data_IF_074104649594
#
_entry.id   IF_074104649594
#
_cell.length_a   1.000
_cell.length_b   1.000
_cell.length_c   1.000
_cell.angle_alpha   90.00
_cell.angle_beta   90.00
_cell.angle_gamma   90.00
#
_symmetry.space_group_name_H-M   'P 1'
#
loop_
_entity.id
_entity.type
_entity.pdbx_description
1 polymer ?
#
# COMPACT_ATOMS: atom_id res chain seq x y z
N UNK A 1 21.31 -12.00 52.39
CA UNK A 1 22.32 -11.48 51.67
C UNK A 1 21.15 -11.23 50.13
N UNK A 2 20.15 -10.25 50.35
CA UNK A 2 19.39 -10.22 48.94
C UNK A 2 20.11 -10.11 47.79
N UNK A 3 19.70 -11.05 47.10
CA UNK A 3 20.27 -11.23 45.57
C UNK A 3 20.28 -9.86 44.91
N UNK A 4 21.46 -9.93 44.36
CA UNK A 4 21.99 -8.45 43.24
C UNK A 4 20.78 -8.65 42.35
N UNK A 5 19.65 -7.15 41.94
CA UNK A 5 18.83 -7.31 41.18
C UNK A 5 19.84 -7.39 39.42
N UNK A 6 19.73 -8.71 39.07
CA UNK A 6 20.27 -9.04 37.90
C UNK A 6 19.23 -7.61 36.62
N UNK A 7 20.07 -7.18 35.91
CA UNK A 7 19.58 -6.43 35.05
C UNK A 7 18.98 -7.63 33.96
N UNK A 8 17.12 -7.39 34.19
CA UNK A 8 16.33 -7.95 33.16
C UNK A 8 16.64 -7.31 31.65
N UNK A 9 16.88 -8.12 30.67
CA UNK A 9 17.26 -7.52 29.12
C UNK A 9 16.05 -7.73 28.75
N UNK A 10 15.70 -6.65 28.09
CA UNK A 10 14.19 -6.45 27.56
C UNK A 10 14.17 -7.20 26.31
N UNK A 11 13.11 -7.97 26.00
CA UNK A 11 12.84 -9.15 25.19
C UNK A 11 12.66 -8.27 23.95
N UNK A 12 12.68 -6.87 23.41
CA UNK A 12 11.90 -6.32 22.35
C UNK A 12 13.64 -5.39 21.48
N UNK A 13 14.95 -5.71 21.99
CA UNK A 13 15.86 -5.37 21.26
C UNK A 13 16.17 -5.93 20.02
N UNK A 14 15.24 -5.12 19.21
CA UNK A 14 15.43 -5.23 17.49
C UNK A 14 16.38 -4.94 16.98
N UNK A 15 17.44 -4.58 17.25
CA UNK A 15 19.13 -4.37 16.79
C UNK A 15 20.43 -4.37 17.64
N UNK A 16 21.33 -4.52 17.06
CA UNK A 16 22.51 -4.87 17.91
C UNK A 16 23.18 -3.24 18.30
N UNK A 17 23.01 -2.56 18.06
CA UNK A 17 22.83 -1.07 18.24
C UNK A 17 22.04 -0.80 19.47
N UNK A 18 20.51 -1.33 19.39
CA UNK A 18 19.67 -1.11 20.69
C UNK A 18 20.60 -1.86 22.25
N UNK A 19 21.07 -2.89 21.39
CA UNK A 19 21.74 -4.08 22.63
C UNK A 19 22.93 -3.13 23.24
N UNK A 20 23.86 -2.77 22.28
CA UNK A 20 25.15 -2.07 22.72
C UNK A 20 24.55 -1.22 23.77
N UNK A 21 23.55 -0.26 23.50
CA UNK A 21 23.11 0.94 23.80
C UNK A 21 22.52 0.78 25.29
N UNK A 22 22.30 -0.20 25.38
CA UNK A 22 21.52 -0.42 26.64
C UNK A 22 22.36 -1.05 27.90
N UNK A 23 23.50 -1.66 27.59
CA UNK A 23 24.40 -2.38 28.61
C UNK A 23 25.58 -0.86 28.91
N UNK A 24 25.79 -0.10 27.61
CA UNK A 24 26.38 1.05 28.08
C UNK A 24 25.42 1.97 28.94
N UNK A 25 24.58 2.14 28.76
CA UNK A 25 23.63 2.91 30.01
C UNK A 25 23.25 1.96 31.37
N UNK A 26 23.34 0.96 31.10
CA UNK A 26 23.41 -0.07 32.18
C UNK A 26 24.64 0.17 33.04
N UNK A 27 25.92 0.27 32.73
CA UNK A 27 27.04 0.43 32.70
C UNK A 27 27.49 1.85 33.65
N UNK A 28 26.77 2.62 33.21
CA UNK A 28 27.42 4.30 33.52
C UNK A 28 25.90 4.30 34.52
N UNK A 29 24.73 3.77 34.59
CA UNK A 29 24.38 3.98 35.55
C UNK A 29 24.69 3.29 36.98
N UNK A 30 25.42 2.02 36.90
CA UNK A 30 25.93 1.63 37.72
C UNK A 30 27.65 2.26 38.83
N UNK A 31 28.35 2.58 37.48
CA UNK A 31 29.32 3.36 38.09
C UNK A 31 29.01 4.44 38.78
N UNK A 32 27.92 5.49 38.24
CA UNK A 32 27.13 6.93 38.84
C UNK A 32 26.96 5.84 40.27
N UNK A 33 26.08 4.89 40.60
CA UNK A 33 25.78 4.14 41.65
C UNK A 33 27.10 4.29 42.74
N UNK A 34 27.65 3.77 41.94
CA UNK A 34 29.08 3.21 42.68
C UNK A 34 29.79 4.43 43.35
N UNK A 35 29.62 5.13 42.70
CA UNK A 35 30.80 6.76 42.76
C UNK A 35 29.73 7.43 43.65
N UNK A 36 28.68 7.10 43.68
CA UNK A 36 27.39 7.65 45.04
C UNK A 36 27.91 7.18 45.95
N UNK A 37 27.75 6.03 46.04
CA UNK A 37 28.46 4.90 47.37
C UNK A 37 29.38 5.39 48.11
N UNK A 38 30.40 4.69 47.41
CA UNK A 38 31.63 5.79 47.50
C UNK A 38 32.13 6.92 48.53
N UNK A 39 31.09 7.51 47.77
CA UNK A 39 30.85 9.70 48.15
C UNK A 39 30.86 9.36 49.65
N UNK A 40 29.33 8.19 49.81
CA UNK A 40 28.67 8.59 51.16
C UNK A 40 29.59 7.81 52.05
N UNK A 41 30.35 6.72 51.78
CA UNK A 41 31.53 6.05 52.93
C UNK A 41 32.67 7.23 52.89
N UNK A 42 32.79 7.93 52.61
CA UNK A 42 33.86 8.80 52.36
C UNK A 42 33.34 9.90 53.81
N UNK A 43 31.95 10.24 53.67
CA UNK A 43 31.11 11.67 54.43
C UNK A 43 31.04 10.43 55.65
N UNK A 44 30.85 9.33 55.57
CA UNK A 44 30.72 8.75 56.97
C UNK A 44 31.63 8.26 58.02
N UNK A 45 32.98 8.28 56.85
CA UNK A 45 34.50 7.88 57.64
C UNK A 45 35.15 9.24 58.26
N UNK A 46 34.72 10.49 57.26
CA UNK A 46 34.81 12.11 58.36
C UNK A 46 33.88 12.28 59.04
N UNK A 47 32.49 11.83 59.31
CA UNK A 47 31.94 12.03 60.87
C UNK A 47 32.09 11.00 61.59
N UNK A 48 32.57 10.08 61.27
CA UNK A 48 33.22 9.09 62.47
C UNK A 48 34.36 9.72 62.86
N UNK A 49 35.46 9.86 61.78
CA UNK A 49 36.82 10.59 62.30
C UNK A 49 36.78 12.01 63.27
N UNK A 50 35.50 12.85 63.18
CA UNK A 50 35.16 14.16 63.71
C UNK A 50 34.55 13.42 65.26
N UNK A 51 33.73 12.20 65.06
CA UNK A 51 33.46 11.77 66.71
C UNK A 51 34.30 11.41 67.91
N UNK A 52 35.43 10.51 66.63
CA UNK A 52 36.23 9.79 67.85
C UNK A 52 37.20 11.39 68.09
N UNK A 53 37.81 12.28 67.57
CA UNK A 53 38.28 13.41 67.49
C UNK A 53 37.53 14.67 68.99
N UNK A 54 36.51 14.62 69.01
CA UNK A 54 35.32 14.91 70.22
C UNK A 54 35.52 13.90 71.73
N UNK A 55 35.24 12.85 71.01
CA UNK A 55 35.57 11.68 72.42
C UNK A 55 36.75 11.82 73.14
N UNK A 56 37.42 11.68 71.55
CA UNK A 56 39.42 12.00 72.23
C UNK A 56 39.51 13.23 73.50
N UNK A 57 39.24 13.99 73.08
CA UNK A 57 39.36 15.35 73.45
C UNK A 57 38.74 15.59 74.50
N UNK A 58 37.04 14.85 74.73
CA UNK A 58 36.39 14.44 76.47
C UNK A 58 36.93 13.91 77.75
N UNK A 59 38.33 13.05 76.79
CA UNK A 59 39.18 12.13 77.58
C UNK A 59 40.11 13.12 78.07
N UNK A 60 40.77 13.92 77.72
CA UNK A 60 41.89 14.52 78.53
C UNK A 60 41.95 14.16 79.83
N UNK A 61 42.92 13.87 80.92
CA UNK A 61 43.01 13.18 82.38
C UNK A 61 42.64 14.17 83.25
N UNK A 62 41.47 14.49 83.88
CA UNK A 62 41.41 15.33 84.77
C UNK A 62 41.55 14.05 86.15
N UNK A 63 43.18 14.20 86.35
CA UNK A 63 43.94 13.95 87.76
C UNK A 63 42.94 14.93 89.22
N UNK A 64 42.42 14.76 90.12
CA UNK A 64 42.70 14.62 91.28
C UNK A 64 40.79 15.92 91.50
N UNK A 65 40.13 14.35 91.68
CA UNK A 65 38.39 14.84 92.65
C UNK A 65 38.83 16.24 94.16
N UNK A 66 37.67 16.78 94.09
CA UNK A 66 37.00 15.87 94.85
C UNK A 66 35.44 16.29 95.25
N UNK A 67 33.65 16.14 96.41
CA UNK A 67 33.04 14.87 96.25
C UNK A 67 31.96 15.82 96.28
N UNK A 68 30.61 14.50 96.19
CA UNK A 68 29.06 14.91 95.12
C UNK A 68 28.58 16.00 96.19
N UNK A 69 28.26 17.12 95.70
CA UNK A 69 27.05 17.92 95.55
C UNK A 69 25.88 17.49 95.23
N UNK A 70 25.00 17.06 96.13
CA UNK A 70 23.32 16.72 95.57
C UNK A 70 22.93 18.40 95.49
N UNK A 71 22.35 18.63 94.11
CA UNK A 71 22.12 19.36 93.20
C UNK A 71 21.11 19.11 92.24
N UNK A 72 19.81 19.39 92.55
CA UNK A 72 18.68 18.58 91.53
C UNK A 72 18.96 18.68 89.97
N UNK A 73 18.62 17.80 89.44
CA UNK A 73 18.34 17.40 88.06
C UNK A 73 17.19 18.18 87.61
N UNK A 74 17.39 19.67 88.05
CA UNK A 74 16.51 20.85 86.97
C UNK A 74 16.97 20.97 85.82
N UNK A 75 16.32 20.38 84.56
CA UNK A 75 16.55 20.76 83.37
C UNK A 75 16.10 22.35 83.42
N UNK A 76 17.31 23.29 82.88
CA UNK A 76 17.17 24.78 82.83
C UNK A 76 16.07 25.14 81.84
N UNK A 77 15.58 25.87 82.46
CA UNK A 77 14.14 26.48 81.78
C UNK A 77 14.47 26.71 80.03
N UNK A 78 15.84 27.15 80.02
CA UNK A 78 16.56 27.61 78.98
C UNK A 78 16.50 26.55 77.69
N UNK A 79 16.29 25.05 78.21
CA UNK A 79 16.50 24.24 77.34
C UNK A 79 15.38 23.70 77.13
N UNK A 80 14.73 23.70 77.91
CA UNK A 80 12.97 23.40 77.64
C UNK A 80 12.67 24.17 76.72
N UNK A 81 12.64 25.62 76.62
CA UNK A 81 12.29 27.11 75.97
C UNK A 81 12.84 26.63 74.61
N UNK A 82 14.07 26.09 74.39
CA UNK A 82 14.85 26.09 73.03
C UNK A 82 14.14 24.46 72.65
N UNK A 83 14.06 23.89 72.84
CA UNK A 83 13.14 22.30 72.42
C UNK A 83 11.73 22.88 71.87
N UNK A 84 10.95 24.22 72.61
CA UNK A 84 9.94 24.15 72.29
C UNK A 84 9.61 24.94 71.18
N UNK A 85 10.75 26.24 71.29
CA UNK A 85 10.74 26.71 69.89
C UNK A 85 11.00 25.60 68.79
N UNK A 86 12.35 24.89 69.39
CA UNK A 86 12.58 23.85 67.87
C UNK A 86 11.01 22.90 67.52
N UNK A 87 10.03 22.35 68.39
CA UNK A 87 9.19 21.92 68.11
C UNK A 87 7.88 22.65 67.42
N UNK A 88 7.84 23.87 67.52
CA UNK A 88 7.18 24.76 67.05
C UNK A 88 7.62 24.99 65.90
N UNK A 89 8.79 25.13 64.95
CA UNK A 89 9.43 25.00 63.96
C UNK A 89 8.73 24.07 63.23
N UNK A 90 9.38 22.80 63.84
CA UNK A 90 8.78 21.34 62.95
C UNK A 90 7.81 21.25 62.80
N UNK A 91 6.79 21.83 63.68
CA UNK A 91 4.67 21.82 63.53
C UNK A 91 5.13 22.74 62.00
N UNK A 92 5.88 23.92 62.40
CA UNK A 92 5.24 24.78 61.31
C UNK A 92 5.88 24.18 59.64
N UNK A 93 6.73 23.01 59.79
CA UNK A 93 7.44 23.23 59.03
C UNK A 93 6.40 21.73 58.02
N UNK A 94 6.40 20.58 59.22
CA UNK A 94 5.19 19.79 58.57
C UNK A 94 3.97 20.14 58.17
N UNK A 95 3.35 21.11 58.69
CA UNK A 95 1.96 21.80 58.18
C UNK A 95 2.21 22.66 56.36
N UNK A 96 3.34 22.89 56.55
CA UNK A 96 3.30 23.25 54.96
C UNK A 96 4.20 22.24 53.90
N UNK A 97 4.64 21.68 54.51
CA UNK A 97 4.94 20.15 53.99
C UNK A 97 3.72 19.56 53.30
N UNK A 98 2.70 19.48 54.35
CA UNK A 98 1.31 18.60 54.40
C UNK A 98 0.33 19.37 52.90
N UNK A 99 0.57 20.65 53.29
CA UNK A 99 -0.09 21.43 51.92
C UNK A 99 0.30 21.14 50.60
N UNK A 100 1.81 21.36 50.55
CA UNK A 100 2.34 20.99 49.58
C UNK A 100 2.07 19.44 49.12
N UNK A 101 2.36 18.91 49.51
CA UNK A 101 1.55 17.46 49.46
C UNK A 101 0.56 17.47 48.83
N UNK A 102 -0.76 17.99 49.43
CA UNK A 102 -2.23 17.71 49.08
C UNK A 102 -2.06 18.56 47.82
N UNK A 103 -1.56 20.16 47.31
CA UNK A 103 -1.40 20.92 46.06
C UNK A 103 -0.36 19.94 44.70
N UNK A 104 0.81 18.81 45.12
CA UNK A 104 1.22 18.63 44.71
C UNK A 104 0.09 16.97 44.37
N UNK A 105 -0.73 16.78 44.78
CA UNK A 105 -1.32 15.86 44.89
C UNK A 105 -2.84 15.99 43.41
N UNK A 106 -3.53 17.03 43.90
CA UNK A 106 -4.55 17.73 43.13
C UNK A 106 -3.76 18.18 41.42
N UNK A 107 -2.51 18.48 41.67
CA UNK A 107 -1.44 18.46 40.57
C UNK A 107 -1.21 17.41 39.39
N UNK A 108 -0.95 16.40 40.41
CA UNK A 108 -0.78 14.74 39.48
C UNK A 108 -2.48 14.65 38.99
N UNK A 109 -3.50 14.81 40.07
CA UNK A 109 -4.98 14.58 38.94
C UNK A 109 -5.23 15.53 37.78
N UNK A 110 -4.99 16.53 37.79
CA UNK A 110 -4.85 17.43 36.66
C UNK A 110 -3.93 16.50 36.13
N UNK A 111 -2.76 16.42 35.49
CA UNK A 111 -2.30 15.91 35.18
C UNK A 111 -2.19 14.67 34.28
N UNK A 112 -3.08 13.70 35.16
CA UNK A 112 -3.46 12.45 34.49
C UNK A 112 -4.84 12.69 33.42
N UNK A 113 -5.45 13.08 34.17
CA UNK A 113 -6.35 13.81 33.29
C UNK A 113 -6.12 14.18 31.91
N UNK A 114 -5.11 15.54 32.10
CA UNK A 114 -4.89 15.54 30.69
C UNK A 114 -4.36 14.60 29.90
N UNK A 115 -3.26 13.75 30.51
CA UNK A 115 -2.96 12.47 29.65
C UNK A 115 -4.16 11.66 29.05
N UNK A 116 -5.00 11.42 29.76
CA UNK A 116 -5.89 10.50 29.52
C UNK A 116 -6.68 10.76 27.71
N UNK A 117 -7.06 12.35 27.94
CA UNK A 117 -7.35 13.22 27.03
C UNK A 117 -6.12 13.68 25.89
N UNK A 118 -5.30 13.54 25.78
CA UNK A 118 -4.20 13.40 24.61
C UNK A 118 -3.94 12.05 24.19
N UNK A 119 -4.54 11.05 25.28
CA UNK A 119 -4.42 9.79 24.32
C UNK A 119 -5.51 9.32 23.81
N UNK A 120 -6.65 9.98 24.11
CA UNK A 120 -7.83 9.96 22.84
C UNK A 120 -7.99 10.51 22.02
N UNK A 121 -7.14 12.27 22.19
CA UNK A 121 -7.23 12.91 20.92
C UNK A 121 -5.82 12.08 19.94
N UNK A 122 -5.32 11.45 20.29
CA UNK A 122 -4.18 10.27 20.00
C UNK A 122 -4.53 9.34 18.85
N UNK A 123 -5.62 8.86 19.57
CA UNK A 123 -6.22 7.59 18.98
C UNK A 123 -7.02 8.24 18.15
N UNK A 124 -7.97 8.84 18.08
CA UNK A 124 -8.59 9.69 16.70
C UNK A 124 -8.05 9.87 15.45
N UNK A 125 -6.87 10.88 15.97
CA UNK A 125 -5.47 11.14 15.07
C UNK A 125 -4.84 9.68 14.08
N UNK A 126 -5.32 8.63 15.02
CA UNK A 126 -4.48 7.42 14.15
C UNK A 126 -5.70 6.60 13.53
N UNK A 127 -6.72 7.16 13.64
CA UNK A 127 -8.30 6.47 12.99
C UNK A 127 -8.13 7.52 12.02
N UNK A 128 -7.82 8.21 11.77
CA UNK A 128 -8.07 9.19 10.84
C UNK A 128 -6.90 8.91 9.96
N UNK A 129 -5.49 8.91 10.10
CA UNK A 129 -4.26 8.12 9.54
C UNK A 129 -4.69 6.83 8.71
N UNK A 130 -5.24 5.66 9.63
CA UNK A 130 -6.21 4.54 8.59
C UNK A 130 -6.69 4.74 8.22
N UNK A 131 -7.74 5.87 8.08
CA UNK A 131 -8.76 5.91 7.29
C UNK A 131 -8.45 6.38 5.47
N UNK A 132 -7.17 7.49 5.91
CA UNK A 132 -6.46 7.91 4.85
C UNK A 132 -5.66 6.94 4.33
N UNK A 133 -5.16 6.26 4.58
CA UNK A 133 -4.31 4.62 4.24
C UNK A 133 -5.45 3.72 3.00
N UNK A 134 -6.81 3.63 3.56
CA UNK A 134 -7.22 2.70 3.09
C UNK A 134 -7.92 3.56 2.13
N UNK A 135 -8.23 4.98 2.31
CA UNK A 135 -8.94 5.89 0.88
C UNK A 135 -7.82 5.72 -0.52
N UNK A 136 -6.64 5.82 0.43
CA UNK A 136 -5.13 5.96 -0.60
C UNK A 136 -4.99 4.67 -1.44
N UNK A 137 -4.97 3.20 -0.36
CA UNK A 137 -5.55 1.48 -1.02
C UNK A 137 -6.10 1.77 -1.93
N UNK A 138 -7.55 2.40 -1.90
CA UNK A 138 -8.54 2.11 -2.98
C UNK A 138 -8.41 3.14 -4.12
N UNK A 139 -8.11 3.48 -4.01
CA UNK A 139 -7.64 4.71 -5.19
C UNK A 139 -6.64 4.45 -6.54
N UNK A 140 -5.15 3.77 -5.33
CA UNK A 140 -4.08 3.15 -6.47
C UNK A 140 -4.53 1.73 -7.05
N UNK A 141 -5.54 0.74 -6.28
CA UNK A 141 -6.63 -0.59 -7.06
C UNK A 141 -6.88 0.03 -8.35
N UNK A 142 -8.06 0.81 -7.83
CA UNK A 142 -8.74 1.39 -8.96
C UNK A 142 -8.18 1.98 -10.29
N UNK A 143 -7.03 2.82 -10.03
CA UNK A 143 -5.81 3.27 -11.20
C UNK A 143 -4.99 1.83 -11.71
N UNK A 144 -4.53 0.90 -10.36
CA UNK A 144 -4.50 -0.19 -11.31
C UNK A 144 -5.20 -1.18 -12.53
N UNK A 145 -6.15 -1.18 -12.21
CA UNK A 145 -7.14 -2.18 -12.85
C UNK A 145 -7.79 -1.19 -13.76
N UNK A 146 -8.01 -0.04 -13.81
CA UNK A 146 -7.46 0.63 -15.69
C UNK A 146 -6.37 0.66 -16.49
N UNK A 147 -5.73 0.73 -15.22
CA UNK A 147 -4.09 0.69 -16.27
C UNK A 147 -3.90 -0.89 -17.01
N UNK A 148 -4.57 -2.40 -16.41
CA UNK A 148 -4.42 -3.21 -17.11
C UNK A 148 -5.48 -3.29 -18.01
N UNK A 149 -6.69 -2.74 -17.95
CA UNK A 149 -7.90 -2.45 -18.81
C UNK A 149 -6.93 -1.67 -20.16
N UNK A 150 -6.38 -0.82 -19.66
CA UNK A 150 -5.61 -0.07 -20.81
C UNK A 150 -4.71 -1.10 -21.67
N UNK A 151 -3.98 -1.83 -21.00
CA UNK A 151 -2.79 -2.63 -21.37
C UNK A 151 -3.55 -4.04 -22.51
N UNK A 152 -4.51 -4.74 -21.60
CA UNK A 152 -4.84 -5.61 -22.25
C UNK A 152 -5.69 -5.71 -23.54
N UNK A 153 -6.22 -3.86 -23.56
CA UNK A 153 -7.25 -3.36 -25.16
C UNK A 153 -5.98 -2.80 -25.98
N UNK A 154 -4.49 -2.35 -25.44
CA UNK A 154 -3.49 -2.30 -26.29
C UNK A 154 -3.03 -3.89 -26.70
N UNK A 155 -3.12 -4.78 -25.99
CA UNK A 155 -2.54 -6.28 -26.91
C UNK A 155 -3.97 -6.89 -27.88
N UNK A 156 -5.09 -6.73 -27.44
CA UNK A 156 -5.89 -6.89 -28.51
C UNK A 156 -6.08 -6.24 -29.70
N UNK A 157 -5.88 -5.13 -29.40
CA UNK A 157 -5.49 -4.35 -30.68
C UNK A 157 -4.05 -4.77 -31.90
N UNK A 158 -2.84 -4.71 -30.76
CA UNK A 158 -1.97 -5.20 -32.08
C UNK A 158 -2.15 -6.22 -32.03
N UNK A 159 -2.93 -7.62 -31.42
CA UNK A 159 -3.29 -9.34 -32.25
C UNK A 159 -4.49 -9.19 -33.33
N UNK A 160 -4.85 -8.03 -33.25
CA UNK A 160 -5.77 -7.85 -34.20
C UNK A 160 -5.12 -7.13 -35.78
N UNK A 161 -3.97 -6.49 -35.49
CA UNK A 161 -3.36 -5.73 -36.24
C UNK A 161 -2.62 -6.93 -37.19
N UNK A 162 -2.08 -7.65 -36.30
CA UNK A 162 -1.19 -9.14 -36.72
C UNK A 162 -1.99 -9.75 -37.64
N UNK A 163 -3.64 -10.56 -37.20
CA UNK A 163 -4.33 -10.68 -37.89
C UNK A 163 -4.92 -10.29 -39.00
N UNK A 164 -4.95 -8.83 -39.25
CA UNK A 164 -5.09 -8.02 -40.69
C UNK A 164 -4.07 -8.19 -41.19
N UNK A 165 -2.57 -8.24 -40.82
CA UNK A 165 -1.83 -8.70 -41.62
C UNK A 165 -1.34 -9.93 -42.14
N UNK A 166 -1.58 -10.83 -41.53
CA UNK A 166 -1.80 -12.50 -41.72
C UNK A 166 -3.08 -12.16 -43.00
N UNK A 167 -4.06 -12.02 -42.81
CA UNK A 167 -5.07 -11.83 -43.82
C UNK A 167 -4.79 -11.46 -45.01
N UNK A 168 -3.76 -10.38 -45.42
CA UNK A 168 -3.46 -9.65 -46.39
C UNK A 168 -2.61 -10.26 -47.00
N UNK A 169 -1.58 -11.09 -45.81
CA UNK A 169 -0.83 -12.07 -46.67
C UNK A 169 -1.47 -13.57 -47.91
N UNK A 170 -2.24 -14.07 -47.28
CA UNK A 170 -3.34 -14.67 -47.67
C UNK A 170 -3.82 -14.47 -48.56
N UNK A 171 -4.57 -13.39 -48.90
CA UNK A 171 -5.38 -12.65 -50.09
C UNK A 171 -4.47 -12.62 -51.34
N UNK A 172 -3.44 -12.07 -50.77
CA UNK A 172 -1.99 -11.68 -51.71
C UNK A 172 -1.34 -13.01 -51.95
N UNK A 173 -1.19 -14.54 -51.64
CA UNK A 173 -0.94 -15.41 -51.67
C UNK A 173 -2.25 -16.37 -52.63
N UNK A 174 -3.56 -16.18 -52.63
CA UNK A 174 -4.47 -16.56 -53.40
C UNK A 174 -4.86 -16.11 -54.83
N UNK A 175 -4.31 -14.23 -54.51
CA UNK A 175 -4.25 -13.94 -55.66
C UNK A 175 -3.70 -14.56 -56.91
N UNK A 176 -2.08 -14.47 -56.34
CA UNK A 176 -0.88 -15.59 -56.99
C UNK A 176 -1.30 -16.65 -57.74
N UNK A 177 -1.72 -17.51 -56.51
CA UNK A 177 -2.47 -18.90 -56.78
C UNK A 177 -2.97 -18.67 -58.04
N UNK A 178 -4.09 -18.28 -58.15
CA UNK A 178 -4.95 -18.19 -59.25
C UNK A 178 -4.18 -17.35 -60.68
N UNK A 179 -2.97 -16.26 -60.20
CA UNK A 179 -2.99 -16.00 -61.50
C UNK A 179 -1.78 -16.77 -62.25
N UNK A 180 -1.01 -17.76 -61.16
CA UNK A 180 -0.63 -18.78 -61.82
C UNK A 180 -1.41 -19.63 -62.28
N UNK A 181 -2.43 -20.46 -62.20
CA UNK A 181 -3.60 -20.86 -62.71
C UNK A 181 -4.07 -20.56 -63.84
N UNK A 182 -4.05 -19.44 -64.21
CA UNK A 182 -4.23 -18.80 -65.43
C UNK A 182 -3.49 -18.85 -66.31
N UNK A 183 -1.95 -17.78 -65.82
CA UNK A 183 -1.18 -18.18 -66.45
C UNK A 183 -0.58 -19.48 -67.47
N UNK A 184 -1.03 -20.85 -66.43
CA UNK A 184 -0.55 -22.29 -66.93
C UNK A 184 -2.03 -22.28 -67.76
N UNK A 185 -2.92 -22.35 -67.62
CA UNK A 185 -4.04 -22.17 -68.78
C UNK A 185 -3.88 -21.27 -70.01
N UNK A 186 -3.48 -20.47 -69.71
CA UNK A 186 -3.15 -19.98 -71.44
C UNK A 186 -1.81 -20.01 -71.71
N UNK A 187 -0.73 -20.88 -71.22
CA UNK A 187 0.29 -21.45 -72.00
C UNK A 187 -0.04 -23.05 -72.73
N UNK A 188 -1.26 -23.43 -72.44
CA UNK A 188 -1.82 -24.81 -72.71
C UNK A 188 -2.44 -24.41 -73.80
N UNK A 189 -3.22 -23.27 -73.80
CA UNK A 189 -4.09 -22.82 -75.10
C UNK A 189 -3.49 -21.86 -76.07
N UNK A 190 -2.10 -21.83 -75.79
CA UNK A 190 -1.11 -21.26 -77.06
C UNK A 190 -0.36 -22.03 -77.70
N UNK A 191 -0.33 -23.46 -77.45
CA UNK A 191 0.22 -24.31 -78.55
C UNK A 191 -0.69 -25.08 -78.81
N UNK A 192 -1.08 -24.59 -80.23
CA UNK A 192 -1.75 -25.52 -81.62
C UNK A 192 -0.11 -26.19 -81.66
N UNK A 193 0.03 -27.48 -81.44
CA UNK A 193 -0.07 -28.46 -82.42
C UNK A 193 -0.33 -29.35 -83.04
N UNK A 194 -0.35 -29.04 -84.41
CA UNK A 194 -1.67 -30.14 -85.32
C UNK A 194 -2.72 -29.43 -85.67
N UNK A 195 -2.92 -28.70 -86.98
CA UNK A 195 -4.30 -28.41 -88.02
C UNK A 195 -4.29 -29.60 -88.75
N UNK A 196 -5.70 -29.69 -89.02
CA UNK A 196 -6.11 -29.48 -90.18
C UNK A 196 -7.57 -29.13 -90.67
N UNK A 197 -7.91 -27.60 -91.32
CA UNK A 197 -9.02 -27.46 -92.12
C UNK A 197 -9.15 -28.07 -92.76
N UNK A 198 -9.90 -27.88 -94.25
CA UNK A 198 -11.32 -26.67 -94.22
C UNK A 198 -12.86 -27.56 -94.51
N UNK A 199 -13.93 -27.37 -94.34
CA UNK A 199 -15.40 -27.79 -94.58
C UNK A 199 -16.57 -27.16 -94.01
N UNK A 200 -16.56 -25.77 -94.75
CA UNK A 200 -18.04 -25.08 -94.46
C UNK A 200 -18.93 -25.38 -95.83
N UNK A 201 -20.76 -25.72 -95.44
CA UNK A 201 -21.19 -24.72 -95.40
C UNK A 201 -22.19 -24.00 -94.44
N UNK A 202 -22.90 -22.92 -94.38
CA UNK A 202 -23.76 -22.30 -93.87
C UNK A 202 -25.34 -23.18 -94.26
N UNK A 203 -26.77 -22.64 -93.63
CA UNK A 203 -27.03 -21.25 -94.34
C UNK A 203 -28.09 -20.61 -93.12
N UNK A 204 -27.98 -19.63 -93.76
CA UNK A 204 -29.05 -18.24 -93.60
C UNK A 204 -29.65 -17.63 -92.29
N UNK A 205 -29.78 -16.37 -92.50
CA UNK A 205 -30.37 -15.33 -91.69
C UNK A 205 -31.96 -15.35 -91.21
N UNK A 206 -32.49 -14.86 -90.44
CA UNK A 206 -34.02 -14.26 -90.54
C UNK A 206 -33.78 -13.08 -89.50
N UNK A 207 -33.87 -11.80 -89.64
CA UNK A 207 -35.08 -10.48 -89.26
C UNK A 207 -34.62 -10.02 -88.10
N UNK A 208 -34.77 -8.81 -88.32
CA UNK A 208 -34.78 -7.65 -87.65
C UNK A 208 -35.38 -7.59 -86.16
N UNK A 209 -34.29 -6.50 -85.55
CA UNK A 209 -34.92 -5.06 -84.90
C UNK A 209 -36.45 -4.79 -83.97
N UNK A 210 -36.06 -4.64 -83.07
CA UNK A 210 -36.67 -3.61 -82.10
C UNK A 210 -38.10 -3.47 -80.86
N UNK A 211 -38.22 -2.65 -79.81
CA UNK A 211 -37.95 -2.22 -79.09
C UNK A 211 -39.32 -3.20 -77.97
N UNK A 212 -39.23 -3.03 -76.53
CA UNK A 212 -39.18 -2.54 -75.92
C UNK A 212 -39.81 -2.50 -74.30
N UNK A 213 -39.45 -2.56 -73.16
CA UNK A 213 -40.04 -2.10 -72.15
C UNK A 213 -40.99 -3.10 -71.84
N UNK A 214 -40.65 -4.22 -70.71
CA UNK A 214 -41.86 -4.41 -69.75
C UNK A 214 -41.05 -4.19 -68.12
N UNK A 215 -41.55 -3.57 -67.27
CA UNK A 215 -41.04 -3.74 -65.89
C UNK A 215 -41.86 -4.82 -65.01
N UNK A 216 -41.53 -5.89 -65.11
CA UNK A 216 -42.63 -6.68 -63.77
C UNK A 216 -41.69 -6.59 -62.43
N UNK A 217 -41.76 -5.21 -62.04
CA UNK A 217 -42.35 -5.65 -60.34
C UNK A 217 -43.48 -6.31 -60.08
N UNK A 218 -42.47 -7.41 -58.89
CA UNK A 218 -43.94 -7.98 -58.09
C UNK A 218 -43.56 -9.27 -56.98
N UNK A 219 -43.09 -8.83 -55.75
CA UNK A 219 -42.85 -9.97 -54.78
C UNK A 219 -42.46 -11.17 -54.71
N UNK A 220 -41.16 -11.22 -53.92
CA UNK A 220 -41.00 -11.97 -52.79
C UNK A 220 -42.00 -13.17 -52.18
N UNK A 221 -41.84 -14.55 -52.47
CA UNK A 221 -42.11 -15.62 -52.44
C UNK A 221 -41.71 -16.85 -52.45
N UNK A 222 -41.21 -17.64 -51.44
CA UNK A 222 -40.17 -18.53 -51.55
C UNK A 222 -40.43 -19.44 -52.73
N UNK A 223 -39.83 -20.06 -52.93
CA UNK A 223 -39.38 -21.85 -53.64
C UNK A 223 -37.91 -21.93 -54.13
N UNK A 224 -37.48 -22.92 -53.08
CA UNK A 224 -35.65 -23.22 -53.57
C UNK A 224 -35.78 -23.72 -55.35
N UNK A 225 -34.08 -23.31 -55.48
CA UNK A 225 -33.83 -23.97 -56.82
C UNK A 225 -33.34 -25.12 -56.54
N UNK A 226 -33.78 -26.53 -57.01
CA UNK A 226 -33.00 -27.42 -56.93
C UNK A 226 -31.63 -27.48 -58.06
N UNK A 227 -31.04 -28.30 -57.66
CA UNK A 227 -29.42 -28.30 -58.11
C UNK A 227 -29.55 -28.56 -59.76
N UNK A 228 -28.38 -27.57 -60.45
CA UNK A 228 -27.65 -27.41 -61.48
C UNK A 228 -26.08 -27.59 -61.31
N UNK A 229 -26.00 -28.29 -61.15
CA UNK A 229 -24.48 -28.43 -61.22
C UNK A 229 -23.74 -27.67 -62.82
N UNK A 230 -22.98 -26.49 -62.61
CA UNK A 230 -21.82 -26.35 -63.40
C UNK A 230 -20.83 -25.85 -62.72
N UNK A 231 -19.69 -26.73 -62.78
CA UNK A 231 -18.56 -26.62 -61.82
C UNK A 231 -17.91 -24.97 -61.86
N UNK A 232 -17.80 -23.85 -61.18
CA UNK A 232 -16.88 -23.43 -60.76
C UNK A 232 -16.92 -23.56 -59.70
N UNK A 233 -15.08 -23.31 -59.23
CA UNK A 233 -14.44 -23.68 -57.92
C UNK A 233 -14.94 -23.54 -57.06
N UNK A 234 -15.82 -24.26 -55.94
CA UNK A 234 -16.30 -24.01 -54.22
C UNK A 234 -14.99 -23.50 -53.66
N UNK A 235 -15.61 -22.59 -52.42
CA UNK A 235 -14.41 -22.28 -51.58
C UNK A 235 -13.70 -23.52 -50.80
N UNK A 236 -14.54 -24.84 -50.91
CA UNK A 236 -13.38 -25.90 -50.48
C UNK A 236 -12.35 -26.76 -51.15
N UNK A 237 -12.13 -25.98 -52.33
CA UNK A 237 -10.61 -26.95 -52.97
C UNK A 237 -9.51 -26.35 -52.57
N UNK A 238 -9.26 -25.00 -52.08
CA UNK A 238 -8.27 -24.00 -51.98
C UNK A 238 -8.10 -24.27 -50.33
N UNK A 239 -6.77 -24.67 -49.90
CA UNK A 239 -6.14 -24.61 -48.20
C UNK A 239 -6.10 -23.04 -48.20
N UNK A 240 -5.70 -21.88 -49.36
CA UNK A 240 -5.45 -21.27 -48.41
C UNK A 240 -6.91 -20.15 -48.35
N UNK A 241 -7.87 -20.56 -49.13
CA UNK A 241 -9.22 -20.33 -48.77
C UNK A 241 -10.15 -20.10 -47.62
N UNK A 242 -9.75 -21.43 -47.32
CA UNK A 242 -9.79 -22.36 -45.67
C UNK A 242 -9.49 -21.59 -44.97
N UNK A 243 -8.16 -21.23 -45.29
CA UNK A 243 -7.57 -20.21 -43.97
C UNK A 243 -7.68 -18.72 -43.71
N UNK A 244 -8.35 -18.23 -44.97
CA UNK A 244 -8.95 -17.23 -44.81
C UNK A 244 -10.49 -17.16 -43.86
N UNK A 245 -11.09 -17.99 -44.37
CA UNK A 245 -11.90 -18.28 -43.80
C UNK A 245 -12.40 -18.19 -42.31
N UNK A 246 -11.62 -19.05 -41.54
CA UNK A 246 -10.90 -19.60 -40.23
C UNK A 246 -10.78 -18.15 -39.84
N UNK A 247 -9.72 -17.37 -40.19
CA UNK A 247 -9.61 -16.08 -39.96
C UNK A 247 -10.62 -15.19 -39.64
N UNK A 248 -11.00 -15.02 -40.38
CA UNK A 248 -11.88 -13.50 -40.58
C UNK A 248 -13.23 -14.61 -39.30
N UNK A 249 -13.30 -15.68 -39.23
CA UNK A 249 -14.54 -16.17 -37.92
C UNK A 249 -13.58 -15.85 -36.78
N UNK A 250 -12.13 -15.66 -36.40
CA UNK A 250 -11.68 -15.18 -35.15
C UNK A 250 -11.29 -13.82 -34.95
N UNK A 251 -11.56 -13.34 -36.02
CA UNK A 251 -11.33 -12.03 -36.14
C UNK A 251 -13.07 -11.07 -35.64
N UNK A 252 -13.83 -12.01 -36.15
CA UNK A 252 -15.45 -11.13 -36.16
C UNK A 252 -15.76 -11.60 -34.26
N UNK A 253 -14.75 -12.46 -34.10
CA UNK A 253 -15.21 -13.31 -32.29
C UNK A 253 -13.61 -13.03 -31.96
N UNK A 254 -13.39 -11.58 -31.29
CA UNK A 254 -12.54 -12.32 -30.62
C UNK A 254 -12.81 -12.18 -28.80
N UNK A 255 -12.09 -13.22 -28.68
CA UNK A 255 -12.63 -14.29 -27.69
C UNK A 255 -13.21 -12.93 -26.37
N UNK A 256 -14.47 -12.90 -26.33
CA UNK A 256 -14.79 -12.56 -24.86
C UNK A 256 -14.35 -12.79 -23.79
N UNK A 257 -13.32 -12.56 -23.43
CA UNK A 257 -12.51 -12.51 -21.76
C UNK A 257 -13.47 -11.72 -20.73
N UNK A 258 -13.55 -12.85 -19.83
CA UNK A 258 -14.24 -12.12 -18.63
C UNK A 258 -14.15 -10.39 -18.27
N UNK A 259 -14.45 -9.78 -17.99
CA UNK A 259 -14.34 -8.40 -17.77
C UNK A 259 -14.65 -7.48 -18.57
N UNK A 260 -15.46 -7.28 -19.62
CA UNK A 260 -16.39 -6.45 -20.44
C UNK A 260 -17.51 -6.41 -19.67
N UNK A 261 -17.43 -6.27 -18.89
CA UNK A 261 -19.13 -5.31 -17.83
C UNK A 261 -19.19 -4.25 -17.91
N UNK A 262 -20.31 -4.24 -18.63
CA UNK A 262 -20.64 -2.49 -19.47
C UNK A 262 -20.68 -1.57 -17.83
N UNK A 263 -19.57 -0.85 -17.40
CA UNK A 263 -18.86 -0.15 -16.44
C UNK A 263 -19.67 1.55 -17.32
N UNK A 264 -20.90 2.25 -16.59
CA UNK A 264 -21.47 3.55 -17.29
C UNK A 264 -20.09 3.92 -16.68
N UNK A 265 -18.87 4.37 -17.56
CA UNK A 265 -18.21 5.75 -16.60
C UNK A 265 -18.89 7.10 -16.42
N UNK A 266 -18.90 6.70 -15.03
CA UNK A 266 -20.07 8.07 -14.21
C UNK A 266 -19.36 9.25 -14.68
N UNK A 267 -19.65 10.01 -15.34
CA UNK A 267 -18.81 11.39 -15.30
C UNK A 267 -19.14 12.15 -14.00
N UNK A 268 -17.82 12.43 -13.50
CA UNK A 268 -17.43 12.95 -12.31
C UNK A 268 -17.64 14.52 -12.84
N UNK A 269 -18.74 15.39 -12.82
CA UNK A 269 -18.44 16.85 -13.03
C UNK A 269 -17.83 17.69 -11.49
N UNK A 270 -16.84 18.00 -12.07
CA UNK A 270 -16.15 18.77 -10.54
C UNK A 270 -16.72 20.02 -10.58
N UNK A 271 -17.32 20.85 -9.96
CA UNK A 271 -17.89 22.39 -9.53
C UNK A 271 -17.29 22.60 -8.30
N UNK A 272 -16.10 23.56 -8.48
CA UNK A 272 -15.51 24.31 -7.04
C UNK A 272 -16.69 24.78 -6.50
N UNK A 273 -17.21 24.57 -5.56
CA UNK A 273 -17.76 25.90 -4.50
C UNK A 273 -16.83 27.11 -4.71
N UNK A 274 -17.26 28.24 -4.11
CA UNK A 274 -16.68 29.49 -3.66
C UNK A 274 -15.57 29.36 -2.81
N UNK A 275 -15.38 28.19 -2.01
CA UNK A 275 -14.86 27.70 -0.63
C UNK A 275 -13.58 26.59 -1.16
N UNK A 276 -13.86 26.65 -2.46
CA UNK A 276 -12.54 25.71 -2.51
C UNK A 276 -12.72 24.17 -2.34
N UNK A 277 -14.05 23.94 -2.55
CA UNK A 277 -14.30 22.48 -1.64
C UNK A 277 -14.86 21.58 -2.63
N UNK A 278 -14.69 20.68 -2.54
CA UNK A 278 -15.02 19.40 -4.12
C UNK A 278 -15.97 18.66 -3.51
N UNK A 279 -17.66 18.80 -3.92
CA UNK A 279 -18.57 18.11 -3.54
C UNK A 279 -18.20 17.28 -4.91
N UNK A 280 -18.61 15.87 -4.73
CA UNK A 280 -18.45 14.94 -5.34
C UNK A 280 -19.86 14.54 -5.72
N UNK A 281 -20.42 14.99 -6.35
CA UNK A 281 -22.06 14.44 -6.77
C UNK A 281 -22.53 13.18 -7.57
N UNK A 282 -22.44 11.91 -6.90
CA UNK A 282 -23.36 11.05 -8.02
C UNK A 282 -24.63 11.02 -8.23
N UNK A 283 -24.93 11.18 -9.04
CA UNK A 283 -26.55 11.14 -9.48
C UNK A 283 -26.53 9.52 -10.28
#
# INVERSE_FOLDING_TARGET
MAPWPMPSIPEDLESREAMVAFFNSAVASAEEEQAKLRGQLKEQRVRCRRLAYLLASAQEPEAAAPPPGTGGDSVCGETHRALQKAMEKLQSRFMELMQEKADLKERVEELEHRCIQLSGETDTIGEYIALYQSQRAVLKERHREKEEYISRLAQDKEEMKVKLLELQELVLRLVNDRNEWHSRFLAVAQNPADEPNPGTPAPQELGAANQQGDLCEVSLAGSEPAQGETGEGSPRDNPTAQQIMQLLREMQNPRERPGLGSNPCIPFFYRADENDEVKITII
#
